data_IF_174080316059
#
_entry.id   IF_174080316059
#
_cell.length_a   1.000
_cell.length_b   1.000
_cell.length_c   1.000
_cell.angle_alpha   90.00
_cell.angle_beta   90.00
_cell.angle_gamma   90.00
#
_symmetry.space_group_name_H-M   'P 1'
#
loop_
_entity.id
_entity.type
_entity.pdbx_description
1 polymer ?
#
# COMPACT_ATOMS: atom_id res chain seq x y z
N UNK A 1 -14.25 -14.18 5.35
CA UNK A 1 -14.47 -12.88 4.62
C UNK A 1 -15.09 -12.65 3.34
N UNK A 2 -16.02 -11.30 3.18
CA UNK A 2 -16.01 -10.99 2.06
C UNK A 2 -15.10 -11.19 1.34
N UNK A 3 -14.28 -10.05 1.23
CA UNK A 3 -12.77 -9.73 0.79
C UNK A 3 -12.20 -11.58 0.07
N UNK A 4 -12.12 -11.89 0.97
CA UNK A 4 -11.69 -13.65 0.27
C UNK A 4 -12.59 -14.12 -0.36
N UNK A 5 -13.78 -14.26 -0.63
CA UNK A 5 -14.63 -14.90 -1.33
C UNK A 5 -14.37 -14.14 -2.62
N UNK A 6 -14.21 -13.05 -3.06
CA UNK A 6 -14.49 -11.97 -3.98
C UNK A 6 -13.08 -12.55 -4.83
N UNK A 7 -11.68 -12.18 -3.98
CA UNK A 7 -10.54 -12.18 -4.25
C UNK A 7 -9.89 -13.30 -4.23
N UNK A 8 -9.85 -14.33 -3.34
CA UNK A 8 -9.34 -15.63 -3.34
C UNK A 8 -8.15 -15.39 -2.31
N UNK A 9 -7.79 -14.11 -1.75
CA UNK A 9 -7.15 -13.91 -1.21
C UNK A 9 -7.40 -14.36 0.65
N UNK A 10 -6.04 -14.97 1.43
CA UNK A 10 -6.55 -15.19 2.53
C UNK A 10 -6.21 -14.72 3.88
N UNK A 11 -7.13 -14.25 4.72
CA UNK A 11 -6.23 -13.59 5.91
C UNK A 11 -5.73 -14.88 6.83
N UNK A 12 -4.43 -14.15 7.67
CA UNK A 12 -3.34 -15.45 8.02
C UNK A 12 -3.87 -15.50 9.66
N UNK A 13 -3.72 -16.62 10.18
CA UNK A 13 -3.90 -16.50 11.58
C UNK A 13 -3.14 -15.86 12.79
N UNK A 14 -1.60 -15.02 12.24
CA UNK A 14 -1.30 -13.82 12.34
C UNK A 14 -2.31 -12.62 12.31
N UNK A 15 -2.35 -12.29 11.13
CA UNK A 15 -3.84 -11.36 11.41
C UNK A 15 -4.96 -11.34 12.34
N UNK A 16 -5.24 -12.63 12.49
CA UNK A 16 -6.73 -12.76 12.93
C UNK A 16 -6.73 -12.83 14.50
N UNK A 17 -5.18 -13.29 14.77
CA UNK A 17 -4.72 -13.17 16.56
C UNK A 17 -4.15 -12.26 16.90
N UNK A 18 -3.47 -11.42 15.88
CA UNK A 18 -2.52 -10.15 16.21
C UNK A 18 -3.18 -9.01 16.07
N UNK A 19 -3.71 -9.07 14.85
CA UNK A 19 -4.78 -8.27 14.53
C UNK A 19 -6.69 -7.81 15.08
N UNK A 20 -6.97 -8.83 14.86
CA UNK A 20 -8.22 -9.07 14.75
C UNK A 20 -8.87 -9.22 16.44
N UNK A 21 -7.60 -10.06 17.00
CA UNK A 21 -7.81 -10.48 18.10
C UNK A 21 -7.15 -9.23 19.55
N UNK A 22 -6.47 -8.42 18.89
CA UNK A 22 -6.14 -7.37 19.62
C UNK A 22 -6.72 -6.31 19.69
N UNK A 23 -7.42 -6.09 20.89
CA UNK A 23 -7.88 -4.86 21.34
C UNK A 23 -7.02 -3.53 21.70
N UNK A 24 -5.69 -3.69 21.65
CA UNK A 24 -4.67 -2.70 21.96
C UNK A 24 -4.17 -1.78 20.43
N UNK A 25 -4.22 -3.03 19.71
CA UNK A 25 -3.20 -2.65 18.50
C UNK A 25 -3.82 -1.05 17.86
N UNK A 26 -2.97 -0.24 17.66
CA UNK A 26 -3.38 0.67 16.89
C UNK A 26 -3.08 0.56 15.65
N UNK A 27 -4.42 0.97 14.60
CA UNK A 27 -4.44 0.42 12.98
C UNK A 27 -3.88 2.42 12.34
N UNK A 28 -2.98 2.45 12.23
CA UNK A 28 -2.20 3.65 11.43
C UNK A 28 -2.01 3.28 10.40
N UNK A 29 -2.22 3.51 9.07
CA UNK A 29 -1.85 3.34 7.76
C UNK A 29 -0.71 4.77 7.05
N UNK A 30 -0.47 5.12 8.26
CA UNK A 30 0.61 6.10 7.96
C UNK A 30 2.01 5.83 7.58
N UNK A 31 1.79 5.14 8.29
CA UNK A 31 3.74 4.15 8.22
C UNK A 31 3.72 3.45 6.97
N UNK A 32 2.76 2.46 6.69
CA UNK A 32 2.89 2.07 5.86
C UNK A 32 2.97 2.86 4.42
N UNK A 33 1.93 3.84 4.48
CA UNK A 33 1.53 4.75 3.11
C UNK A 33 3.37 5.50 2.82
N UNK A 34 4.30 5.78 4.14
CA UNK A 34 5.35 6.23 4.14
C UNK A 34 6.30 5.33 3.26
N UNK A 35 6.25 4.63 3.98
CA UNK A 35 6.89 3.29 3.64
C UNK A 35 7.31 2.69 1.77
N UNK A 36 6.11 2.51 1.50
CA UNK A 36 5.55 3.00 0.20
C UNK A 36 6.13 3.79 -0.69
N UNK A 37 5.61 4.96 -0.38
CA UNK A 37 6.18 6.37 -1.22
C UNK A 37 7.97 6.30 -1.09
N UNK A 38 8.71 5.68 0.20
CA UNK A 38 9.58 5.97 -0.16
C UNK A 38 10.46 4.58 -0.92
N UNK A 39 10.08 3.68 -0.83
CA UNK A 39 10.04 2.46 -1.90
C UNK A 39 10.08 2.90 -3.19
N UNK A 40 9.32 3.58 -3.72
CA UNK A 40 9.32 3.95 -5.28
C UNK A 40 9.89 5.69 -5.06
N UNK A 41 10.16 5.90 -4.20
CA UNK A 41 11.35 6.81 -4.33
C UNK A 41 12.62 6.16 -4.42
N UNK A 42 12.82 5.42 -4.35
CA UNK A 42 14.15 5.01 -3.98
C UNK A 42 14.10 4.02 -5.22
N UNK A 43 13.67 3.12 -5.40
CA UNK A 43 13.84 2.10 -6.40
C UNK A 43 12.25 1.88 -6.57
N UNK A 44 11.83 2.90 -7.70
CA UNK A 44 10.22 2.79 -8.38
C UNK A 44 9.76 1.15 -8.67
N UNK A 45 11.38 0.80 -9.79
CA UNK A 45 10.90 -1.06 -10.31
C UNK A 45 10.65 -1.96 -9.13
N UNK A 46 10.76 -1.49 -7.68
CA UNK A 46 10.45 -2.98 -6.62
C UNK A 46 9.26 -2.51 -6.61
N UNK A 47 8.25 -1.82 -6.62
CA UNK A 47 7.43 -0.70 -5.96
C UNK A 47 6.31 -1.46 -5.52
N UNK A 48 5.82 -2.83 -6.58
CA UNK A 48 4.77 -3.49 -6.23
C UNK A 48 4.60 -4.38 -5.33
N UNK A 49 6.68 -4.94 -5.30
CA UNK A 49 6.91 -6.34 -5.03
C UNK A 49 6.71 -5.77 -3.47
N UNK A 50 7.39 -4.27 -3.48
CA UNK A 50 7.87 -3.89 -1.57
C UNK A 50 6.00 -3.93 -1.28
N UNK A 51 5.14 -3.35 -2.48
CA UNK A 51 3.48 -3.59 -1.55
C UNK A 51 2.89 -4.78 -1.46
N UNK A 52 2.82 -5.73 -1.87
CA UNK A 52 2.82 -6.88 -2.07
C UNK A 52 3.51 -7.52 -0.28
N UNK A 53 4.74 -7.44 -0.15
CA UNK A 53 5.01 -8.02 1.06
C UNK A 53 4.56 -7.28 2.12
N UNK A 54 4.47 -5.74 1.86
CA UNK A 54 3.51 -4.81 3.51
C UNK A 54 2.42 -5.32 3.44
N UNK A 55 1.68 -5.69 2.75
CA UNK A 55 0.35 -6.54 2.11
C UNK A 55 0.33 -8.17 3.17
N UNK A 56 1.32 -8.57 2.68
CA UNK A 56 1.22 -9.98 3.82
C UNK A 56 2.03 -9.91 4.56
N UNK A 57 2.64 -8.91 5.12
CA UNK A 57 3.57 -8.83 6.30
C UNK A 57 2.22 -8.66 7.48
N UNK A 58 1.13 -7.80 7.24
CA UNK A 58 0.02 -6.98 7.90
C UNK A 58 -1.44 -7.99 7.67
N UNK A 59 -1.86 -8.84 6.73
CA UNK A 59 -2.94 -9.42 6.67
C UNK A 59 -2.67 -10.92 6.44
N UNK A 60 -1.35 -11.32 6.22
CA UNK A 60 -1.16 -12.64 6.69
C UNK A 60 -0.24 -12.69 7.79
N UNK A 61 1.00 -12.33 8.07
CA UNK A 61 2.11 -12.96 9.18
C UNK A 61 1.13 -12.00 10.58
N UNK A 62 0.09 -10.84 10.56
CA UNK A 62 -0.42 -9.93 11.78
C UNK A 62 1.08 -9.97 12.54
N UNK A 63 1.86 -8.80 11.60
CA UNK A 63 2.48 -7.72 11.88
C UNK A 63 2.18 -6.08 12.42
N UNK A 64 2.48 -5.80 13.26
CA UNK A 64 1.94 -4.40 13.77
C UNK A 64 2.84 -3.47 12.49
N UNK A 65 1.79 -2.52 12.12
CA UNK A 65 1.66 -1.49 11.15
C UNK A 65 2.55 -0.25 11.72
N UNK A 66 2.71 -0.33 13.01
CA UNK A 66 3.68 0.61 13.38
C UNK A 66 4.93 0.47 13.59
N UNK A 67 5.32 -0.68 13.39
CA UNK A 67 6.62 -1.32 13.67
C UNK A 67 7.60 -0.94 12.70
N UNK A 68 8.12 0.04 12.78
CA UNK A 68 9.57 0.52 11.53
C UNK A 68 10.58 -1.00 11.39
N UNK A 69 10.77 -1.87 12.14
CA UNK A 69 11.59 -2.95 11.67
C UNK A 69 10.67 -3.26 10.09
N UNK A 70 9.12 -3.70 10.44
CA UNK A 70 8.36 -4.40 9.40
C UNK A 70 9.13 -3.55 8.26
N UNK A 71 8.95 -2.42 7.37
CA UNK A 71 9.47 -2.10 6.66
C UNK A 71 10.94 -2.04 6.38
N UNK A 72 11.84 -1.75 7.03
CA UNK A 72 13.14 -1.69 6.99
C UNK A 72 13.52 -2.97 6.34
N UNK A 73 13.27 -4.27 6.96
CA UNK A 73 13.15 -5.54 6.19
C UNK A 73 12.48 -5.70 4.77
N UNK A 74 11.28 -5.59 4.60
CA UNK A 74 10.90 -5.44 3.34
C UNK A 74 11.61 -4.56 2.33
N UNK A 75 12.33 -3.56 2.88
CA UNK A 75 12.87 -2.56 1.62
C UNK A 75 15.12 -3.44 1.54
N UNK A 76 15.14 -4.14 2.35
CA UNK A 76 16.35 -4.79 2.39
C UNK A 76 16.10 -5.77 1.20
N UNK A 77 15.21 -6.43 1.91
CA UNK A 77 14.46 -8.08 0.26
C UNK A 77 14.64 -7.29 -0.83
N UNK A 78 14.09 -5.76 -0.99
CA UNK A 78 13.69 -5.53 -1.78
C UNK A 78 15.22 -4.68 -2.68
N UNK A 79 16.27 -5.17 -2.14
CA UNK A 79 17.56 -4.37 -2.83
C UNK A 79 17.29 -3.04 -2.29
N UNK A 80 17.12 -2.56 -1.24
CA UNK A 80 17.40 -0.93 -0.72
C UNK A 80 18.53 -1.16 0.36
N UNK A 81 18.81 0.14 1.10
CA UNK A 81 19.83 -0.17 1.58
C UNK A 81 18.97 0.22 3.11
N UNK A 82 19.12 -0.59 4.28
CA UNK A 82 18.45 -0.78 5.15
C UNK A 82 18.47 0.59 5.83
N UNK A 83 20.10 1.01 5.95
CA UNK A 83 19.89 2.16 7.07
C UNK A 83 19.60 3.88 6.25
N UNK A 84 19.97 3.77 4.71
CA UNK A 84 19.32 4.64 4.21
C UNK A 84 17.80 4.57 4.63
N UNK A 85 17.46 3.63 3.92
CA UNK A 85 15.81 3.80 4.37
C UNK A 85 15.54 4.30 5.57
N UNK A 86 16.16 3.65 6.78
CA UNK A 86 15.29 3.85 8.10
C UNK A 86 15.80 5.70 8.11
N UNK A 87 16.99 6.02 8.02
CA UNK A 87 16.97 7.74 7.72
C UNK A 87 15.83 8.29 6.65
N UNK A 88 15.87 7.44 5.79
CA UNK A 88 14.74 8.58 4.89
C UNK A 88 13.35 8.40 5.86
N UNK A 89 13.06 7.08 6.14
CA UNK A 89 11.91 7.12 7.01
C UNK A 89 11.17 7.52 8.00
N UNK A 90 12.62 8.38 8.91
CA UNK A 90 12.33 9.05 9.78
C UNK A 90 12.18 10.49 9.64
N UNK A 91 12.64 10.66 8.47
CA UNK A 91 12.30 12.30 8.05
C UNK A 91 11.17 12.81 8.06
N UNK A 92 11.02 14.38 8.63
CA UNK A 92 9.77 15.15 8.39
C UNK A 92 9.42 15.27 6.67
N UNK A 93 10.89 15.29 6.03
CA UNK A 93 10.68 15.57 4.33
C UNK A 93 9.60 14.49 4.15
N UNK A 94 9.33 12.86 4.31
CA UNK A 94 8.90 12.32 3.63
C UNK A 94 7.45 11.68 4.21
N UNK A 95 6.72 13.06 5.54
CA UNK A 95 5.82 12.94 5.65
C UNK A 95 4.71 13.87 4.79
N UNK A 96 5.68 15.08 4.70
CA UNK A 96 5.08 15.68 4.02
C UNK A 96 4.79 15.61 2.32
N UNK A 97 5.91 14.61 1.66
CA UNK A 97 5.96 14.30 0.45
C UNK A 97 4.71 13.12 0.89
N UNK A 98 4.16 12.06 1.67
CA UNK A 98 3.17 11.20 1.98
C UNK A 98 1.90 12.26 1.28
N UNK A 99 1.71 13.07 2.53
CA UNK A 99 0.42 14.11 2.06
C UNK A 99 0.20 14.71 1.16
N UNK A 100 1.67 15.11 0.07
CA UNK A 100 1.35 15.80 -1.20
C UNK A 100 0.99 14.02 -2.19
N UNK A 101 1.48 12.80 -1.84
CA UNK A 101 0.42 12.11 -3.01
C UNK A 101 -0.66 11.71 -2.29
N UNK A 102 -1.33 11.71 -0.87
CA UNK A 102 -2.90 12.01 -0.94
C UNK A 102 -3.27 13.03 -1.34
N UNK A 103 -3.00 13.89 -1.24
CA UNK A 103 -3.49 15.60 -1.85
C UNK A 103 -4.14 15.64 -3.48
N UNK A 104 -3.01 14.68 -3.77
CA UNK A 104 -2.58 14.39 -5.46
C UNK A 104 -3.90 13.36 -5.96
N UNK A 105 -3.76 12.34 -5.37
CA UNK A 105 -4.91 11.09 -5.59
C UNK A 105 -6.28 11.59 -5.14
N UNK A 106 -6.60 12.76 -4.00
CA UNK A 106 -7.69 13.26 -4.02
C UNK A 106 -7.92 13.79 -5.20
N UNK A 107 -7.57 14.99 -5.12
CA UNK A 107 -7.46 16.06 -6.88
C UNK A 107 -7.61 15.48 -7.68
N UNK A 108 -7.26 13.95 -7.83
CA UNK A 108 -8.35 12.87 -8.90
C UNK A 108 -8.91 12.25 -8.93
N UNK A 109 -9.93 13.05 -7.60
CA UNK A 109 -10.89 11.60 -7.37
C UNK A 109 -11.19 10.60 -6.51
N UNK A 110 -10.13 10.05 -6.27
CA UNK A 110 -9.80 8.93 -5.47
C UNK A 110 -10.52 9.15 -4.37
N UNK A 111 -11.69 9.38 -3.60
CA UNK A 111 -12.95 9.80 -2.59
C UNK A 111 -12.65 8.06 -1.29
N UNK A 112 -12.12 6.72 -2.24
CA UNK A 112 -12.51 5.40 -1.96
C UNK A 112 -11.54 5.14 -2.27
N UNK A 113 -11.42 3.36 -1.71
CA UNK A 113 -9.78 2.68 -2.08
C UNK A 113 -10.91 1.08 -2.42
N UNK A 114 -10.27 0.49 -3.43
CA UNK A 114 -9.04 1.00 -4.43
C UNK A 114 -10.38 1.87 -5.53
N UNK A 115 -9.12 3.01 -5.86
CA UNK A 115 -9.79 3.47 -7.03
C UNK A 115 -8.45 3.38 -7.74
N UNK A 116 -9.30 3.00 -9.37
CA UNK A 116 -8.04 3.14 -10.58
C UNK A 116 -8.47 3.84 -11.31
N UNK A 117 -7.91 4.99 -11.57
CA UNK A 117 -7.60 6.18 -12.76
C UNK A 117 -7.23 5.99 -13.74
N UNK A 118 -7.37 5.99 -15.15
CA UNK A 118 -6.77 5.82 -16.39
C UNK A 118 -6.35 7.65 -16.59
N UNK A 119 -5.20 7.74 -16.87
CA UNK A 119 -4.40 9.04 -17.59
C UNK A 119 -4.10 9.09 -18.78
N UNK A 120 -4.88 10.01 -19.72
CA UNK A 120 -4.37 9.96 -20.94
C UNK A 120 -4.48 11.88 -20.82
N UNK A 121 -2.32 11.99 -21.40
CA UNK A 121 -2.28 13.72 -21.30
C UNK A 121 -2.77 14.11 -19.71
N UNK A 122 -3.09 15.36 -20.35
CA UNK A 122 -3.52 15.88 -19.01
C UNK A 122 -5.08 15.23 -18.52
N UNK A 123 -5.95 14.60 -18.64
CA UNK A 123 -6.93 13.94 -18.22
C UNK A 123 -6.91 12.60 -17.36
N UNK A 124 -7.32 12.69 -16.35
CA UNK A 124 -7.46 11.28 -15.52
C UNK A 124 -8.67 11.19 -15.95
N UNK A 125 -9.34 9.90 -15.97
CA UNK A 125 -10.85 9.36 -15.69
C UNK A 125 -10.99 8.57 -14.93
N UNK A 126 -11.60 7.92 -13.93
CA UNK A 126 -11.95 7.07 -13.23
C UNK A 126 -12.86 6.15 -13.81
N UNK A 127 -11.83 4.69 -13.75
CA UNK A 127 -12.27 3.79 -14.78
C UNK A 127 -12.70 2.27 -13.51
N UNK A 128 -12.46 2.44 -12.50
CA UNK A 128 -12.49 2.08 -11.43
C UNK A 128 -13.10 2.42 -9.86
N UNK A 129 -14.07 2.23 -8.94
CA UNK A 129 -14.48 2.37 -7.70
C UNK A 129 -14.62 1.55 -6.79
N UNK A 130 -13.77 0.71 -6.00
CA UNK A 130 -14.10 -0.78 -5.02
C UNK A 130 -13.93 -1.70 -6.06
N UNK A 131 -13.81 -2.58 -5.09
CA UNK A 131 -13.24 -3.93 -6.27
C UNK A 131 -13.57 -4.57 -7.42
N UNK A 132 -12.77 -4.56 -8.59
CA UNK A 132 -12.82 -5.23 -9.84
C UNK A 132 -12.11 -5.97 -10.06
N UNK A 133 -12.34 -7.59 -10.71
CA UNK A 133 -11.65 -8.15 -11.32
C UNK A 133 -10.42 -7.65 -12.49
N UNK A 134 -9.64 -8.43 -13.12
CA UNK A 134 -8.82 -7.69 -13.76
C UNK A 134 -9.34 -8.09 -15.23
N UNK A 135 -10.59 -8.35 -15.49
CA UNK A 135 -11.26 -9.21 -16.58
C UNK A 135 -12.34 -8.19 -17.12
N UNK A 136 -13.03 -7.31 -15.82
CA UNK A 136 -13.77 -6.45 -15.55
C UNK A 136 -12.78 -4.85 -16.16
N UNK A 137 -11.59 -4.81 -15.80
CA UNK A 137 -10.42 -3.93 -16.25
C UNK A 137 -10.17 -4.06 -17.78
N UNK A 138 -9.97 -4.84 -17.74
CA UNK A 138 -9.51 -5.30 -19.03
C UNK A 138 -10.30 -5.30 -20.58
N UNK A 139 -11.18 -5.13 -20.21
CA UNK A 139 -12.81 -4.90 -21.12
C UNK A 139 -12.63 -2.96 -21.47
N UNK A 140 -12.71 -2.10 -20.06
CA UNK A 140 -12.66 -1.06 -20.05
C UNK A 140 -11.13 -0.49 -21.06
N UNK A 141 -10.45 -1.05 -21.46
CA UNK A 141 -8.89 -0.38 -21.20
C UNK A 141 -8.37 -1.30 -22.74
N UNK A 142 -9.39 -2.14 -23.14
CA UNK A 142 -9.45 -2.46 -24.20
C UNK A 142 -10.35 -2.30 -25.43
N UNK A 143 -10.82 -1.35 -25.36
CA UNK A 143 -11.41 0.09 -26.05
C UNK A 143 -10.41 0.71 -26.86
#
# INVERSE_FOLDING_TARGET
MNIERLTGRKFGEGFNKNVLGNKNIVLDSLPGAKALVLAQKLKKDTAFDFLKKLQEAFFVDGKDPNNLETYTTIAEESGIDKDEFEKKFLSEELINETYSVFNMVASMGAMSFPTVIMVEGNKGTIIAQGYSSFEELDKILSI
#
